data_IF_619622078379
#
_entry.id   IF_619622078379
#
_cell.length_a   1.000
_cell.length_b   1.000
_cell.length_c   1.000
_cell.angle_alpha   90.00
_cell.angle_beta   90.00
_cell.angle_gamma   90.00
#
_symmetry.space_group_name_H-M   'P 1'
#
loop_
_entity.id
_entity.type
_entity.pdbx_description
1 polymer ?
#
# COMPACT_ATOMS: atom_id res chain seq x y z
N UNK A 1 -22.88 -20.80 -8.84
CA UNK A 1 -22.40 -19.00 -8.79
C UNK A 1 -23.11 -17.96 -9.84
N UNK A 2 -23.21 -18.20 -10.63
CA UNK A 2 -23.90 -17.45 -11.81
C UNK A 2 -25.12 -16.92 -11.71
N UNK A 3 -25.87 -18.31 -11.37
CA UNK A 3 -27.47 -18.63 -10.90
C UNK A 3 -27.49 -17.95 -9.20
N UNK A 4 -26.80 -18.12 -8.25
CA UNK A 4 -26.62 -17.37 -6.89
C UNK A 4 -26.84 -16.12 -6.99
N UNK A 5 -25.58 -15.27 -8.07
CA UNK A 5 -25.62 -14.09 -8.05
C UNK A 5 -26.89 -12.83 -8.74
N UNK A 6 -27.35 -13.38 -9.55
CA UNK A 6 -28.77 -13.06 -9.98
C UNK A 6 -29.53 -12.89 -9.84
N UNK A 7 -30.00 -14.20 -8.08
CA UNK A 7 -31.40 -14.47 -7.81
C UNK A 7 -31.45 -13.52 -6.61
N UNK A 8 -32.40 -12.52 -6.72
CA UNK A 8 -32.36 -11.28 -6.04
C UNK A 8 -33.38 -12.19 -4.95
N UNK A 9 -34.11 -13.33 -4.75
CA UNK A 9 -34.70 -13.75 -3.35
C UNK A 9 -33.56 -14.41 -2.17
N UNK A 10 -32.34 -14.33 -2.80
CA UNK A 10 -31.09 -14.55 -2.08
C UNK A 10 -30.32 -13.48 -1.59
N UNK A 11 -30.09 -13.62 0.11
CA UNK A 11 -29.32 -11.85 0.76
C UNK A 11 -27.92 -11.42 -0.74
N UNK A 12 -28.18 -10.64 -0.19
CA UNK A 12 -27.48 -9.77 -1.34
C UNK A 12 -25.68 -9.90 -0.64
N UNK A 13 -25.58 -10.27 0.37
CA UNK A 13 -23.92 -10.41 0.85
C UNK A 13 -23.43 -12.24 0.05
N UNK A 14 -24.88 -12.79 -0.14
CA UNK A 14 -24.57 -14.23 -0.18
C UNK A 14 -24.01 -13.85 -1.91
N UNK A 15 -25.26 -13.09 -2.37
CA UNK A 15 -25.06 -12.84 -3.93
C UNK A 15 -23.37 -11.97 -4.53
N UNK A 16 -23.58 -11.64 -3.48
CA UNK A 16 -22.17 -10.59 -3.12
C UNK A 16 -20.44 -11.50 -3.18
N UNK A 17 -20.86 -12.71 -2.61
CA UNK A 17 -19.88 -13.91 -2.22
C UNK A 17 -19.75 -14.68 -2.99
N UNK A 18 -20.74 -14.95 -4.08
CA UNK A 18 -21.08 -15.56 -4.94
C UNK A 18 -20.17 -15.15 -6.69
N UNK A 19 -20.12 -13.79 -6.84
CA UNK A 19 -18.75 -13.14 -7.57
C UNK A 19 -17.73 -13.16 -7.19
N UNK A 20 -17.08 -13.01 -5.79
CA UNK A 20 -15.84 -12.84 -5.35
C UNK A 20 -15.03 -14.35 -5.59
N UNK A 21 -16.40 -15.65 -5.58
CA UNK A 21 -15.81 -17.35 -5.97
C UNK A 21 -15.77 -16.74 -7.00
N UNK A 22 -17.04 -16.21 -8.28
CA UNK A 22 -16.11 -16.29 -9.49
C UNK A 22 -14.78 -15.72 -10.14
N UNK A 23 -14.79 -14.92 -9.40
CA UNK A 23 -13.11 -13.67 -9.30
C UNK A 23 -12.18 -14.74 -8.88
N UNK A 24 -12.33 -15.32 -8.05
CA UNK A 24 -11.41 -16.13 -7.95
C UNK A 24 -11.10 -18.11 -8.26
N UNK A 25 -11.92 -18.30 -9.07
CA UNK A 25 -12.30 -19.54 -9.36
C UNK A 25 -10.95 -20.19 -10.31
N UNK A 26 -10.60 -19.46 -11.05
CA UNK A 26 -9.30 -20.04 -11.78
C UNK A 26 -8.35 -20.44 -10.58
N UNK A 27 -8.10 -19.92 -9.47
CA UNK A 27 -6.91 -20.13 -8.57
C UNK A 27 -7.48 -19.60 -6.98
N UNK A 28 -8.41 -20.73 -6.22
CA UNK A 28 -9.02 -20.37 -5.09
C UNK A 28 -7.75 -20.65 -4.23
N UNK A 29 -8.27 -19.77 -3.11
CA UNK A 29 -7.24 -19.92 -1.55
C UNK A 29 -7.28 -21.19 -1.28
N UNK A 30 -5.87 -21.72 -1.23
CA UNK A 30 -5.50 -23.11 -0.42
C UNK A 30 -6.14 -23.00 0.99
N UNK A 31 -6.86 -22.03 1.50
CA UNK A 31 -7.57 -21.79 2.74
C UNK A 31 -9.07 -21.61 2.74
N UNK A 32 -9.49 -22.64 3.54
CA UNK A 32 -11.00 -22.50 3.27
C UNK A 32 -11.93 -21.40 4.13
N UNK A 33 -12.86 -20.57 3.78
CA UNK A 33 -13.10 -19.21 4.19
C UNK A 33 -14.01 -19.19 4.91
N UNK A 34 -14.74 -20.51 5.72
CA UNK A 34 -15.52 -20.43 6.35
C UNK A 34 -14.82 -20.92 7.79
N UNK A 35 -13.81 -21.90 7.82
CA UNK A 35 -13.36 -22.69 8.77
C UNK A 35 -11.62 -21.91 9.10
N UNK A 36 -11.10 -21.53 8.20
CA UNK A 36 -9.70 -21.35 8.26
C UNK A 36 -8.69 -21.99 7.70
N UNK A 37 -9.17 -23.47 7.82
CA UNK A 37 -8.32 -24.48 7.30
C UNK A 37 -7.82 -24.79 6.12
N UNK A 38 -6.59 -24.95 6.31
CA UNK A 38 -5.52 -24.98 4.90
C UNK A 38 -6.20 -26.50 4.19
N UNK A 39 -6.82 -26.34 3.48
CA UNK A 39 -7.03 -27.55 2.01
C UNK A 39 -6.68 -27.19 1.18
N UNK A 40 -5.67 -26.80 0.14
CA UNK A 40 -5.49 -26.76 -1.28
C UNK A 40 -6.65 -27.85 -2.19
N UNK A 41 -7.01 -26.95 -3.43
CA UNK A 41 -7.34 -27.93 -4.31
C UNK A 41 -6.07 -29.01 -5.05
N UNK A 42 -6.69 -30.09 -5.46
CA UNK A 42 -5.74 -31.14 -6.04
C UNK A 42 -5.19 -30.23 -7.53
N UNK A 43 -5.94 -29.08 -8.30
CA UNK A 43 -5.90 -28.91 -9.38
C UNK A 43 -6.52 -27.74 -9.80
N UNK A 44 -6.70 -26.95 -10.92
CA UNK A 44 -6.87 -25.54 -11.74
C UNK A 44 -7.93 -25.77 -11.89
N UNK A 45 -9.40 -24.79 -11.76
CA UNK A 45 -10.71 -24.52 -12.14
C UNK A 45 -10.46 -24.00 -13.81
N UNK A 46 -11.36 -24.72 -14.31
CA UNK A 46 -10.91 -23.03 -15.81
C UNK A 46 -11.58 -22.21 -15.43
N UNK A 47 -10.82 -20.84 -15.82
CA UNK A 47 -11.24 -19.69 -15.92
C UNK A 47 -12.02 -19.28 -16.85
N UNK A 48 -12.22 -19.90 -18.05
CA UNK A 48 -13.60 -20.26 -18.80
C UNK A 48 -14.44 -19.85 -18.30
N UNK A 49 -14.28 -21.24 -17.53
CA UNK A 49 -16.01 -21.53 -16.97
C UNK A 49 -16.58 -19.87 -16.05
N UNK A 50 -15.71 -20.11 -15.41
CA UNK A 50 -15.97 -18.56 -14.38
C UNK A 50 -16.27 -17.01 -15.60
N UNK A 51 -15.33 -16.98 -16.22
CA UNK A 51 -16.19 -16.08 -17.65
C UNK A 51 -16.90 -16.27 -18.25
N UNK A 52 -17.61 -17.62 -18.71
CA UNK A 52 -18.90 -17.70 -19.34
C UNK A 52 -20.00 -17.39 -18.03
N UNK A 53 -19.98 -17.92 -16.75
CA UNK A 53 -20.56 -17.64 -15.96
C UNK A 53 -21.16 -15.89 -15.48
N UNK A 54 -20.06 -15.15 -15.89
CA UNK A 54 -19.65 -14.02 -14.89
C UNK A 54 -20.67 -13.10 -16.07
N UNK A 55 -20.13 -13.57 -17.52
CA UNK A 55 -20.96 -12.84 -19.23
C UNK A 55 -22.44 -13.66 -19.22
N UNK A 56 -22.98 -14.36 -18.84
CA UNK A 56 -24.68 -14.81 -18.80
C UNK A 56 -25.07 -14.16 -17.62
N UNK A 57 -24.45 -13.85 -16.86
CA UNK A 57 -25.01 -13.19 -15.86
C UNK A 57 -24.81 -11.70 -15.48
N UNK A 58 -23.84 -11.09 -16.48
CA UNK A 58 -23.99 -9.65 -16.80
C UNK A 58 -24.98 -8.68 -16.70
N UNK A 59 -25.88 -8.98 -17.54
CA UNK A 59 -26.99 -8.28 -17.93
C UNK A 59 -28.24 -8.10 -16.93
N UNK A 60 -28.23 -8.92 -16.21
CA UNK A 60 -29.14 -8.96 -14.60
C UNK A 60 -28.55 -8.23 -13.79
N UNK A 61 -26.93 -8.00 -13.74
CA UNK A 61 -26.37 -7.61 -12.51
C UNK A 61 -26.02 -5.74 -13.18
N UNK A 62 -25.87 -5.76 -14.08
CA UNK A 62 -25.36 -4.50 -15.01
C UNK A 62 -26.21 -3.03 -14.19
N UNK A 63 -27.74 -3.49 -13.91
CA UNK A 63 -28.50 -2.44 -13.36
C UNK A 63 -28.91 -2.14 -11.78
N UNK A 64 -27.70 -2.72 -11.24
CA UNK A 64 -28.26 -2.70 -9.72
C UNK A 64 -27.78 -1.66 -9.03
N UNK A 65 -28.71 -1.21 -8.17
CA UNK A 65 -28.41 0.20 -7.62
C UNK A 65 -27.65 -0.16 -6.21
N UNK A 66 -26.91 -1.65 -6.07
CA UNK A 66 -26.26 -2.03 -4.70
C UNK A 66 -24.91 -1.68 -4.92
N UNK A 67 -23.74 -1.04 -4.25
CA UNK A 67 -22.76 -0.22 -4.48
C UNK A 67 -22.05 -1.94 -4.32
N UNK A 68 -22.26 -2.58 -2.92
CA UNK A 68 -21.15 -3.70 -2.87
C UNK A 68 -21.28 -5.51 -3.91
N UNK A 69 -22.12 -5.15 -4.80
CA UNK A 69 -22.63 -6.09 -5.77
C UNK A 69 -22.23 -5.59 -6.96
N UNK A 70 -22.43 -4.17 -7.42
CA UNK A 70 -20.96 -3.61 -8.37
C UNK A 70 -19.91 -3.45 -8.31
N UNK A 71 -19.40 -3.36 -7.50
CA UNK A 71 -17.87 -3.72 -7.08
C UNK A 71 -17.66 -5.07 -6.95
N UNK A 72 -18.45 -5.82 -6.32
CA UNK A 72 -17.94 -7.25 -6.74
C UNK A 72 -17.82 -8.13 -8.11
N UNK A 73 -18.95 -7.34 -8.56
CA UNK A 73 -19.11 -7.71 -10.38
C UNK A 73 -17.87 -6.97 -11.36
N UNK A 74 -17.55 -6.06 -10.95
CA UNK A 74 -16.50 -4.96 -11.37
C UNK A 74 -15.07 -6.01 -11.26
N UNK A 75 -14.68 -6.86 -9.99
CA UNK A 75 -13.90 -7.55 -9.44
C UNK A 75 -14.13 -8.61 -10.52
N UNK A 76 -15.14 -9.19 -10.55
CA UNK A 76 -14.96 -10.74 -11.21
C UNK A 76 -14.92 -10.49 -13.28
N UNK A 77 -15.52 -9.55 -13.00
CA UNK A 77 -15.35 -8.79 -14.68
C UNK A 77 -13.52 -8.68 -15.07
N UNK A 78 -13.16 -8.30 -14.30
CA UNK A 78 -11.56 -7.83 -14.30
C UNK A 78 -10.84 -9.27 -14.01
N UNK A 79 -10.78 -9.86 -13.12
CA UNK A 79 -10.27 -11.02 -12.78
C UNK A 79 -10.27 -12.59 -14.16
N UNK A 80 -12.06 -12.43 -13.98
CA UNK A 80 -11.82 -13.48 -15.89
C UNK A 80 -11.65 -12.80 -17.15
N UNK A 81 -11.10 -10.83 -17.06
CA UNK A 81 -10.60 -10.38 -18.27
C UNK A 81 -11.83 -10.57 -19.45
N UNK A 82 -12.96 -10.35 -18.77
CA UNK A 82 -14.27 -10.35 -19.89
C UNK A 82 -13.97 -8.74 -20.66
N UNK A 83 -13.59 -8.59 -21.96
CA UNK A 83 -13.64 -7.83 -22.26
C UNK A 83 -14.91 -7.52 -22.81
N UNK A 84 -15.88 -8.04 -23.10
CA UNK A 84 -17.66 -7.80 -23.23
C UNK A 84 -17.93 -6.60 -22.35
N UNK A 85 -17.30 -6.61 -21.26
CA UNK A 85 -17.71 -5.24 -20.14
C UNK A 85 -17.53 -4.32 -20.23
N UNK A 86 -16.75 -4.62 -21.66
CA UNK A 86 -15.96 -2.63 -21.56
C UNK A 86 -17.32 -1.68 -21.32
N UNK A 87 -18.13 -1.48 -21.91
CA UNK A 87 -19.25 -1.08 -22.31
C UNK A 87 -19.97 -0.59 -21.03
N UNK A 88 -20.36 -1.08 -20.01
CA UNK A 88 -20.86 -1.37 -19.24
C UNK A 88 -19.74 -0.47 -18.04
N UNK A 89 -18.46 -1.23 -17.78
CA UNK A 89 -17.56 -0.33 -16.98
C UNK A 89 -17.66 0.87 -17.31
N UNK A 90 -17.50 1.91 -18.73
CA UNK A 90 -17.49 2.89 -18.49
C UNK A 90 -18.91 3.46 -18.59
N UNK A 91 -20.43 2.95 -18.80
CA UNK A 91 -21.66 3.39 -17.89
C UNK A 91 -21.31 3.82 -16.28
N UNK A 92 -20.79 2.36 -15.78
CA UNK A 92 -20.37 2.46 -14.27
C UNK A 92 -19.75 3.65 -13.68
N UNK A 93 -18.42 3.62 -14.54
CA UNK A 93 -17.30 4.70 -14.09
C UNK A 93 -18.25 6.58 -14.01
N UNK A 94 -19.27 6.43 -15.08
CA UNK A 94 -20.31 7.56 -15.34
C UNK A 94 -21.16 7.61 -14.39
N UNK A 95 -21.96 7.10 -13.76
CA UNK A 95 -22.93 6.70 -12.60
C UNK A 95 -22.73 7.54 -11.42
N UNK A 96 -22.76 8.69 -11.20
CA UNK A 96 -22.99 9.89 -10.19
C UNK A 96 -23.37 9.34 -9.04
N UNK A 97 -24.42 8.00 -8.88
CA UNK A 97 -24.98 7.76 -7.87
C UNK A 97 -24.01 6.72 -7.32
N UNK A 98 -23.05 6.01 -7.50
CA UNK A 98 -21.93 5.39 -7.24
C UNK A 98 -20.72 6.04 -6.30
N UNK A 99 -20.32 5.66 -5.73
CA UNK A 99 -19.41 5.91 -5.16
C UNK A 99 -17.70 6.37 -5.68
N UNK A 100 -16.61 7.02 -5.44
CA UNK A 100 -16.03 7.37 -6.02
C UNK A 100 -15.43 6.01 -6.30
N UNK A 101 -14.75 5.34 -4.87
CA UNK A 101 -14.25 4.09 -5.14
C UNK A 101 -14.59 3.21 -6.17
N UNK A 102 -15.78 2.31 -5.80
CA UNK A 102 -16.35 2.14 -7.12
C UNK A 102 -16.42 2.44 -8.52
N UNK A 103 -16.27 3.59 -8.74
CA UNK A 103 -16.21 4.71 -10.00
C UNK A 103 -14.59 4.06 -10.22
N UNK A 104 -13.60 4.51 -9.67
CA UNK A 104 -12.66 4.16 -9.60
C UNK A 104 -12.03 2.86 -9.79
N UNK A 105 -12.46 1.76 -9.31
CA UNK A 105 -12.30 0.61 -9.64
C UNK A 105 -12.86 0.38 -11.38
N UNK A 106 -13.77 1.04 -11.38
CA UNK A 106 -14.58 0.98 -12.82
C UNK A 106 -13.65 1.15 -14.40
N UNK A 107 -12.58 2.31 -13.13
CA UNK A 107 -11.92 3.40 -14.79
C UNK A 107 -10.61 2.22 -14.91
N UNK A 108 -10.59 1.49 -13.88
CA UNK A 108 -9.10 0.73 -13.77
C UNK A 108 -9.36 -0.42 -14.26
N UNK A 109 -10.23 -1.15 -14.29
CA UNK A 109 -10.87 -2.35 -14.97
C UNK A 109 -11.05 -2.20 -16.17
N UNK A 110 -11.41 -0.88 -16.57
CA UNK A 110 -11.78 -0.61 -18.01
C UNK A 110 -10.47 -0.09 -18.81
N UNK A 111 -9.32 0.23 -17.97
CA UNK A 111 -8.10 0.36 -18.99
C UNK A 111 -7.61 -0.93 -19.37
N UNK A 112 -7.60 -1.95 -18.15
CA UNK A 112 -7.10 -3.04 -18.60
C UNK A 112 -8.01 -4.13 -19.60
N UNK A 113 -9.07 -3.42 -19.54
CA UNK A 113 -9.79 -4.66 -20.88
C UNK A 113 -10.07 -3.63 -21.79
N UNK A 114 -10.56 -2.73 -21.74
CA UNK A 114 -10.87 -1.99 -23.08
C UNK A 114 -10.13 -1.75 -24.23
N UNK A 115 -10.00 -1.42 -25.51
CA UNK A 115 -9.77 -0.79 -26.70
C UNK A 115 -9.34 0.71 -26.35
N UNK A 116 -8.13 0.90 -27.02
CA UNK A 116 -7.58 2.55 -26.04
C UNK A 116 -8.48 3.68 -26.08
N UNK A 117 -9.22 3.98 -27.42
CA UNK A 117 -10.76 4.71 -27.77
C UNK A 117 -11.66 5.00 -26.60
N UNK A 118 -11.82 3.21 -26.04
CA UNK A 118 -12.72 3.71 -24.70
C UNK A 118 -12.07 4.21 -23.44
N UNK A 119 -10.74 3.47 -23.48
CA UNK A 119 -10.30 3.92 -22.28
C UNK A 119 -10.03 5.56 -22.00
N UNK A 120 -9.64 6.27 -23.24
CA UNK A 120 -9.29 7.41 -23.19
C UNK A 120 -10.87 8.13 -23.06
N UNK A 121 -11.57 7.76 -23.56
CA UNK A 121 -13.28 8.36 -23.06
C UNK A 121 -13.45 8.36 -21.42
N UNK A 122 -13.04 7.05 -21.06
CA UNK A 122 -13.50 7.29 -19.70
C UNK A 122 -12.22 7.87 -18.91
N UNK A 123 -10.86 8.23 -19.22
CA UNK A 123 -10.14 9.10 -18.89
C UNK A 123 -10.22 10.41 -18.45
N UNK A 124 -10.83 10.97 -19.89
CA UNK A 124 -11.30 12.07 -20.03
C UNK A 124 -12.74 12.44 -19.53
N UNK A 125 -13.73 11.99 -19.60
CA UNK A 125 -14.55 11.80 -18.67
C UNK A 125 -14.38 11.95 -17.19
N UNK A 126 -13.36 11.26 -16.49
CA UNK A 126 -12.75 10.93 -14.95
C UNK A 126 -12.08 12.09 -14.62
N UNK A 127 -11.05 13.02 -15.80
CA UNK A 127 -10.64 14.09 -15.79
C UNK A 127 -10.85 15.25 -15.71
N UNK A 128 -12.82 15.47 -16.22
CA UNK A 128 -13.47 16.67 -16.55
C UNK A 128 -14.24 16.82 -15.39
N UNK A 129 -14.72 15.62 -14.96
CA UNK A 129 -16.41 15.62 -14.44
C UNK A 129 -16.17 14.97 -12.94
N UNK A 130 -14.86 14.31 -12.83
CA UNK A 130 -14.73 13.28 -11.78
C UNK A 130 -14.44 14.18 -10.19
N UNK A 131 -14.54 13.10 -9.05
CA UNK A 131 -14.02 14.03 -8.33
C UNK A 131 -12.39 13.87 -7.96
N UNK A 132 -11.79 14.65 -7.41
CA UNK A 132 -10.12 14.65 -6.86
C UNK A 132 -10.01 12.85 -6.79
N UNK A 133 -10.40 12.47 -6.28
CA UNK A 133 -9.97 10.56 -6.32
C UNK A 133 -10.20 10.02 -7.55
N UNK A 134 -11.45 10.25 -8.54
CA UNK A 134 -11.61 9.89 -9.95
C UNK A 134 -10.83 10.43 -10.71
N UNK A 135 -10.10 11.45 -10.62
CA UNK A 135 -9.17 12.42 -11.23
C UNK A 135 -7.70 11.99 -10.90
N UNK A 136 -7.29 11.51 -9.87
CA UNK A 136 -6.21 11.06 -9.76
C UNK A 136 -6.19 9.43 -10.82
N UNK A 137 -7.24 8.56 -10.33
CA UNK A 137 -7.29 7.24 -11.20
C UNK A 137 -6.80 7.13 -12.78
N UNK A 138 -7.31 8.68 -12.92
CA UNK A 138 -7.71 8.54 -14.73
C UNK A 138 -5.94 9.24 -15.06
N UNK A 139 -5.12 9.94 -14.29
CA UNK A 139 -4.20 10.28 -14.64
C UNK A 139 -3.37 9.23 -14.61
N UNK A 140 -3.49 7.91 -14.08
CA UNK A 140 -2.50 7.11 -14.12
C UNK A 140 -2.94 6.11 -15.31
N UNK A 141 -4.13 6.34 -15.66
CA UNK A 141 -3.87 5.53 -17.31
C UNK A 141 -4.06 6.76 -18.43
N UNK A 142 -3.75 8.14 -18.14
CA UNK A 142 -3.58 9.17 -19.35
C UNK A 142 -2.79 8.81 -20.15
N UNK A 143 -1.43 7.97 -20.38
CA UNK A 143 -0.10 7.47 -20.67
C UNK A 143 -0.82 7.01 -22.43
N UNK A 144 -2.53 6.09 -22.20
CA UNK A 144 -2.77 5.78 -23.61
C UNK A 144 -3.46 6.80 -24.57
N UNK A 145 -3.51 7.89 -24.17
CA UNK A 145 -4.24 9.24 -24.68
C UNK A 145 -3.65 10.17 -25.40
N UNK A 146 -3.48 10.82 -26.75
CA UNK A 146 -2.88 11.60 -27.45
C UNK A 146 -2.53 13.30 -26.54
N UNK A 147 -3.63 13.79 -25.67
CA UNK A 147 -3.58 14.59 -25.09
C UNK A 147 -3.31 14.47 -23.72
N UNK A 148 -1.82 13.67 -23.24
CA UNK A 148 -1.28 13.36 -22.42
C UNK A 148 -1.10 14.86 -21.73
N UNK A 149 0.06 15.29 -22.05
CA UNK A 149 0.94 16.19 -21.50
C UNK A 149 0.23 17.62 -20.85
N UNK A 150 -0.92 18.28 -21.46
CA UNK A 150 -2.15 19.33 -21.16
C UNK A 150 -2.38 18.71 -19.53
N UNK A 151 -2.94 17.64 -19.40
CA UNK A 151 -3.74 17.15 -18.25
C UNK A 151 -2.37 16.95 -17.29
N UNK A 152 -1.36 16.06 -17.50
CA UNK A 152 -0.29 15.94 -16.43
C UNK A 152 0.14 17.43 -15.95
N UNK A 153 0.02 18.50 -16.98
CA UNK A 153 0.50 19.88 -16.13
C UNK A 153 -0.81 20.82 -15.64
N UNK A 154 -1.93 20.29 -16.01
CA UNK A 154 -3.12 20.99 -15.00
C UNK A 154 -3.25 19.87 -13.64
N UNK A 155 -2.36 18.73 -13.79
CA UNK A 155 -2.85 17.70 -12.36
C UNK A 155 -1.78 18.40 -11.69
N UNK A 156 -0.15 18.73 -11.88
CA UNK A 156 1.17 19.31 -11.54
C UNK A 156 0.32 20.64 -10.78
N UNK A 157 -0.18 21.58 -11.05
CA UNK A 157 -0.76 22.75 -10.89
C UNK A 157 -1.69 22.42 -9.77
N UNK A 158 -2.59 21.32 -9.57
CA UNK A 158 -3.57 21.41 -8.93
C UNK A 158 -2.42 20.85 -7.12
N UNK A 159 -4.05 21.48 -6.02
CA UNK A 159 -3.12 21.31 -4.57
C UNK A 159 -4.00 19.85 -4.22
N UNK A 160 -2.96 18.42 -4.86
CA UNK A 160 -3.34 16.86 -4.23
C UNK A 160 -2.03 16.71 -4.87
N UNK A 161 -1.43 16.65 -3.88
CA UNK A 161 -0.10 15.50 -3.98
C UNK A 161 -0.15 14.06 -4.83
N UNK A 162 -1.08 13.52 -4.42
CA UNK A 162 -1.13 11.84 -5.17
C UNK A 162 -1.36 12.30 -6.21
N UNK A 163 -2.42 13.33 -6.99
CA UNK A 163 -2.72 13.44 -8.19
C UNK A 163 -1.40 14.13 -8.93
N UNK A 164 -0.46 15.06 -8.21
CA UNK A 164 0.70 15.70 -8.88
C UNK A 164 1.92 14.09 -8.78
N UNK A 165 1.91 13.34 -8.02
CA UNK A 165 2.79 11.93 -8.13
C UNK A 165 1.95 11.27 -9.59
N UNK A 166 1.04 11.00 -9.89
CA UNK A 166 0.77 10.00 -10.92
C UNK A 166 0.67 10.86 -11.85
N UNK A 167 0.95 11.92 -11.98
CA UNK A 167 1.33 13.22 -13.33
C UNK A 167 2.55 13.05 -13.50
N UNK A 168 3.45 12.98 -12.25
CA UNK A 168 4.89 12.63 -12.44
C UNK A 168 5.57 11.16 -12.97
N UNK A 169 4.68 10.37 -12.35
CA UNK A 169 4.62 8.64 -12.90
C UNK A 169 4.24 8.09 -14.42
N UNK A 170 3.16 9.55 -15.33
CA UNK A 170 3.19 8.86 -16.22
C UNK A 170 4.03 9.77 -17.27
N UNK A 171 4.93 10.94 -16.58
CA UNK A 171 5.86 11.22 -17.57
C UNK A 171 7.07 10.45 -17.76
N UNK A 172 7.10 9.00 -16.82
CA UNK A 172 8.20 8.02 -17.79
C UNK A 172 7.62 7.27 -18.70
N UNK A 173 6.80 7.32 -19.08
CA UNK A 173 6.07 6.75 -20.43
C UNK A 173 6.01 7.82 -21.69
N UNK A 174 6.59 9.28 -21.45
CA UNK A 174 6.47 9.96 -22.49
C UNK A 174 7.72 10.19 -22.95
N UNK A 175 8.21 10.14 -24.09
CA UNK A 175 9.31 10.12 -25.06
C UNK A 175 9.63 11.59 -25.91
N UNK A 176 8.47 12.39 -25.84
CA UNK A 176 8.46 13.77 -26.56
C UNK A 176 9.77 14.48 -25.70
N UNK A 177 9.94 15.64 -26.56
CA UNK A 177 10.58 16.43 -25.84
C UNK A 177 10.13 17.72 -24.60
N UNK A 178 8.80 17.96 -25.08
CA UNK A 178 8.41 18.34 -24.22
C UNK A 178 8.30 17.77 -22.68
N UNK A 179 7.68 16.35 -22.97
CA UNK A 179 7.89 15.34 -21.20
C UNK A 179 9.14 15.94 -21.19
N UNK A 180 9.91 15.77 -21.87
CA UNK A 180 11.96 16.12 -20.74
C UNK A 180 11.96 17.81 -20.55
N UNK A 181 11.66 18.43 -21.52
CA UNK A 181 11.84 19.94 -20.81
C UNK A 181 10.73 19.96 -19.68
N UNK A 182 9.91 19.10 -19.47
CA UNK A 182 8.83 19.54 -18.11
C UNK A 182 9.61 18.43 -17.61
N UNK A 183 10.55 17.57 -17.37
CA UNK A 183 11.24 16.73 -16.32
C UNK A 183 12.30 17.57 -15.86
N UNK A 184 12.71 18.31 -16.60
CA UNK A 184 14.47 19.20 -16.45
C UNK A 184 13.20 20.38 -15.50
N UNK A 185 12.65 21.13 -15.94
CA UNK A 185 11.31 22.23 -14.86
C UNK A 185 11.17 21.72 -13.85
N UNK A 186 10.56 20.53 -13.40
CA UNK A 186 10.14 19.88 -11.86
C UNK A 186 11.46 19.30 -11.27
N UNK A 187 12.63 19.04 -11.95
CA UNK A 187 14.28 18.80 -11.00
C UNK A 187 14.62 20.39 -10.63
N UNK A 188 14.35 21.41 -11.68
CA UNK A 188 14.76 22.86 -11.34
C UNK A 188 13.98 23.65 -10.31
N UNK A 189 12.83 23.68 -10.22
CA UNK A 189 11.84 23.82 -9.24
C UNK A 189 12.04 22.68 -7.75
N UNK A 190 12.42 21.76 -7.74
CA UNK A 190 12.89 20.76 -6.43
C UNK A 190 14.01 21.48 -6.24
N UNK A 191 15.52 21.38 -6.93
CA UNK A 191 16.23 22.29 -6.07
C UNK A 191 16.48 23.58 -5.72
N UNK A 192 15.42 24.81 -6.34
CA UNK A 192 15.30 25.97 -5.73
C UNK A 192 14.21 25.88 -4.77
N UNK A 193 13.43 24.86 -4.50
CA UNK A 193 12.63 25.03 -3.04
C UNK A 193 10.84 25.32 -3.81
N UNK A 194 10.81 25.75 -4.98
CA UNK A 194 9.44 25.84 -5.32
C UNK A 194 8.53 24.90 -5.31
N UNK A 195 8.82 23.71 -5.74
CA UNK A 195 8.52 22.24 -5.97
C UNK A 195 8.37 21.68 -4.18
N UNK A 196 6.77 21.09 -3.98
CA UNK A 196 7.01 20.56 -2.89
C UNK A 196 7.70 19.36 -2.18
N UNK A 197 8.74 19.54 -1.56
CA UNK A 197 9.31 17.91 -0.85
C UNK A 197 8.54 16.68 -0.85
N UNK A 198 7.26 16.72 -1.10
CA UNK A 198 6.51 15.60 -0.78
C UNK A 198 6.20 15.20 -2.05
N UNK A 199 6.93 15.64 -3.05
CA UNK A 199 7.43 14.66 -4.60
C UNK A 199 8.61 14.50 -5.03
N UNK A 200 9.62 14.69 -3.90
CA UNK A 200 10.59 14.79 -3.82
C UNK A 200 10.99 13.52 -4.81
N UNK A 201 10.63 12.66 -3.84
CA UNK A 201 10.99 11.08 -4.21
C UNK A 201 10.34 10.72 -5.88
N UNK A 202 9.69 11.13 -6.37
CA UNK A 202 8.50 11.16 -7.48
C UNK A 202 9.52 11.70 -8.85
N UNK A 203 10.07 12.88 -8.34
CA UNK A 203 10.96 13.44 -9.37
C UNK A 203 11.92 13.05 -9.47
N UNK A 204 12.74 12.41 -8.53
CA UNK A 204 13.85 12.04 -8.22
C UNK A 204 14.17 10.15 -9.30
N UNK A 205 12.96 9.91 -9.20
CA UNK A 205 12.65 8.48 -9.78
C UNK A 205 12.62 8.64 -11.17
N UNK A 206 11.63 9.79 -11.57
CA UNK A 206 11.83 10.11 -12.70
C UNK A 206 12.81 10.46 -13.86
N UNK A 207 13.65 11.45 -13.03
CA UNK A 207 15.08 11.59 -13.39
C UNK A 207 16.02 10.99 -13.28
N UNK A 208 16.12 10.03 -12.68
CA UNK A 208 17.19 8.81 -12.38
C UNK A 208 17.32 8.26 -13.72
N UNK A 209 15.44 8.03 -14.35
CA UNK A 209 14.93 6.91 -15.12
C UNK A 209 15.23 7.28 -16.77
N UNK A 210 14.95 8.79 -16.51
CA UNK A 210 14.71 9.33 -18.11
C UNK A 210 15.42 10.83 -18.51
N UNK A 211 15.72 11.22 -17.21
CA UNK A 211 16.81 12.62 -17.27
C UNK A 211 18.03 12.23 -18.18
N UNK A 212 18.32 13.48 -18.90
CA UNK A 212 19.31 13.80 -19.47
C UNK A 212 20.76 14.29 -18.37
N UNK A 213 21.87 13.64 -19.02
CA UNK A 213 23.12 13.31 -18.24
C UNK A 213 23.17 14.90 -17.13
N UNK A 214 22.72 16.16 -17.49
CA UNK A 214 23.25 17.47 -16.94
C UNK A 214 21.88 17.02 -15.73
N UNK A 215 20.78 16.35 -15.84
CA UNK A 215 19.35 16.66 -15.14
C UNK A 215 19.65 15.53 -13.83
N UNK A 216 20.57 14.60 -14.65
CA UNK A 216 20.87 13.43 -13.60
C UNK A 216 21.90 13.84 -12.86
N UNK A 217 22.77 14.70 -13.30
CA UNK A 217 23.87 14.89 -12.03
C UNK A 217 23.34 16.33 -11.52
N UNK A 218 21.95 17.02 -11.36
CA UNK A 218 21.02 17.90 -10.65
C UNK A 218 20.52 16.80 -9.68
N UNK A 219 20.28 15.79 -10.14
CA UNK A 219 19.48 15.26 -9.01
C UNK A 219 20.10 14.52 -8.30
N UNK A 220 21.60 13.81 -8.63
CA UNK A 220 22.50 13.11 -7.89
C UNK A 220 23.35 14.74 -6.44
N UNK A 221 23.41 15.47 -7.20
CA UNK A 221 23.52 17.15 -6.49
C UNK A 221 22.63 17.38 -4.87
N UNK A 222 21.62 16.98 -5.72
CA UNK A 222 20.73 17.28 -4.41
C UNK A 222 20.24 16.01 -3.31
N UNK A 223 20.53 15.13 -3.99
CA UNK A 223 20.19 13.28 -3.05
C UNK A 223 21.29 14.02 -1.64
N UNK A 224 22.57 14.31 -2.41
CA UNK A 224 24.35 14.40 -1.86
C UNK A 224 23.82 16.21 -0.77
N UNK A 225 23.05 16.67 -1.13
CA UNK A 225 22.49 17.79 0.17
C UNK A 225 21.78 17.27 1.26
N UNK A 226 20.94 16.25 0.82
CA UNK A 226 20.33 15.65 1.96
C UNK A 226 21.04 14.84 2.21
N UNK A 227 21.88 14.16 2.36
CA UNK A 227 22.37 13.22 2.84
C UNK A 227 23.67 13.61 4.16
N UNK A 228 23.87 15.23 4.20
CA UNK A 228 24.52 15.66 5.24
C UNK A 228 23.32 15.97 6.34
N UNK A 229 22.36 15.77 6.06
CA UNK A 229 21.51 16.00 7.13
C UNK A 229 20.93 14.67 7.87
N UNK A 230 20.95 13.67 7.55
CA UNK A 230 20.31 12.37 8.07
C UNK A 230 21.36 11.46 7.63
N UNK A 231 22.04 10.07 8.59
CA UNK A 231 22.60 9.16 8.98
C UNK A 231 21.76 8.02 7.61
N UNK A 232 20.46 9.05 7.28
CA UNK A 232 19.62 7.65 6.71
C UNK A 232 19.94 8.25 5.01
N UNK A 233 21.09 8.72 4.32
CA UNK A 233 20.93 9.13 2.92
C UNK A 233 20.06 8.60 2.23
N UNK A 234 19.70 7.37 1.88
CA UNK A 234 18.88 6.47 0.79
C UNK A 234 17.60 6.69 1.14
N UNK A 235 17.43 7.45 2.13
CA UNK A 235 15.72 6.80 2.58
C UNK A 235 15.29 8.47 3.12
N UNK A 236 15.70 9.65 2.96
CA UNK A 236 15.80 11.02 3.21
C UNK A 236 14.44 11.26 2.43
N UNK A 237 14.40 10.88 1.29
CA UNK A 237 13.61 11.20 0.41
C UNK A 237 11.61 10.73 0.62
N UNK A 238 11.83 9.50 1.44
CA UNK A 238 10.68 9.11 2.21
C UNK A 238 10.00 9.42 3.36
N UNK A 239 10.09 10.70 3.81
CA UNK A 239 9.68 11.65 5.11
C UNK A 239 8.52 12.42 4.72
N UNK A 240 8.16 12.63 3.40
CA UNK A 240 6.57 13.26 3.10
C UNK A 240 6.14 13.06 1.37
N UNK A 241 4.76 13.52 1.73
CA UNK A 241 4.30 12.79 0.31
C UNK A 241 3.34 11.18 0.08
N UNK A 242 3.33 10.82 1.23
CA UNK A 242 2.91 9.30 1.20
C UNK A 242 1.53 9.37 1.59
N UNK A 243 0.57 8.30 1.05
CA UNK A 243 -0.55 7.98 0.95
C UNK A 243 -0.94 7.12 2.28
N UNK A 244 -1.47 7.72 3.04
CA UNK A 244 -2.11 7.11 5.00
C UNK A 244 -3.09 6.00 4.44
N UNK A 245 -3.73 5.74 3.91
CA UNK A 245 -4.70 4.67 3.71
C UNK A 245 -3.26 3.34 2.77
N UNK A 246 -2.79 3.63 2.28
CA UNK A 246 -1.60 2.81 1.63
C UNK A 246 -1.02 2.59 3.07
N UNK A 247 0.05 3.29 3.86
CA UNK A 247 0.43 2.94 4.99
C UNK A 247 -0.28 1.90 5.62
N UNK A 248 -1.29 2.25 6.11
CA UNK A 248 -1.94 1.97 6.72
C UNK A 248 -2.11 -0.02 6.59
N UNK A 249 -2.70 -0.11 5.16
CA UNK A 249 -2.73 -1.43 4.61
C UNK A 249 -1.62 -1.98 4.61
N UNK A 250 -0.27 -1.56 4.71
CA UNK A 250 1.14 -2.05 4.83
C UNK A 250 1.03 -1.97 6.54
N UNK A 251 1.06 -1.26 7.46
CA UNK A 251 0.63 -2.03 8.56
C UNK A 251 -0.09 -3.08 9.45
N UNK A 252 -1.48 -3.17 8.64
CA UNK A 252 -2.04 -4.42 8.90
C UNK A 252 -2.48 -5.56 8.09
N UNK A 253 -1.76 -5.73 7.27
CA UNK A 253 -2.45 -6.46 6.07
C UNK A 253 -1.14 -7.03 5.56
N UNK A 254 0.43 -6.50 5.87
CA UNK A 254 1.31 -7.02 4.95
C UNK A 254 2.18 -7.57 5.69
N UNK A 255 2.35 -9.61 5.42
CA UNK A 255 2.61 -10.52 6.44
C UNK A 255 4.15 -9.97 6.48
N UNK A 256 5.09 -9.38 5.20
CA UNK A 256 6.65 -9.91 5.24
C UNK A 256 7.30 -8.85 6.58
N UNK A 257 6.39 -7.49 6.73
CA UNK A 257 6.81 -6.76 7.62
C UNK A 257 5.75 -6.78 9.12
N UNK A 258 4.87 -7.29 8.75
CA UNK A 258 4.12 -8.26 10.48
C UNK A 258 4.22 -7.18 11.16
N UNK A 259 4.13 -5.68 11.41
CA UNK A 259 4.05 -4.44 11.95
C UNK A 259 2.89 -4.83 13.33
N UNK A 260 1.68 -5.35 12.49
CA UNK A 260 0.70 -5.52 13.23
C UNK A 260 0.73 -6.86 14.99
N UNK A 261 1.80 -7.43 14.68
CA UNK A 261 1.91 -8.67 15.47
C UNK A 261 2.76 -8.16 16.07
N UNK A 262 3.87 -7.31 16.83
CA UNK A 262 3.97 -6.32 17.48
C UNK A 262 3.54 -5.51 18.07
N UNK A 263 3.22 -4.57 17.42
CA UNK A 263 2.60 -3.34 17.82
C UNK A 263 1.18 -3.19 17.94
N UNK A 264 0.35 -2.42 19.10
CA UNK A 264 -0.65 -2.08 19.06
C UNK A 264 -1.56 -0.98 18.60
N UNK A 265 -2.31 -0.80 17.95
CA UNK A 265 -3.14 0.65 17.70
C UNK A 265 -4.48 0.11 17.56
N UNK A 266 -5.28 1.10 18.62
CA UNK A 266 -7.04 1.31 18.96
C UNK A 266 -7.32 -0.19 19.66
N UNK A 267 -6.47 -0.91 20.20
CA UNK A 267 -6.82 -2.44 20.85
C UNK A 267 -6.61 -3.47 19.89
N UNK A 268 -6.07 -2.95 18.73
CA UNK A 268 -5.71 -3.84 17.78
C UNK A 268 -4.17 -4.50 17.35
N UNK A 269 -3.74 -5.61 18.07
CA UNK A 269 -1.91 -6.16 17.29
C UNK A 269 -1.40 -6.35 18.58
N UNK A 270 -0.37 -6.43 18.44
CA UNK A 270 0.79 -7.73 19.93
C UNK A 270 0.76 -6.36 20.49
N UNK A 271 1.70 -6.75 21.97
CA UNK A 271 2.34 -6.15 22.89
C UNK A 271 3.64 -6.23 23.62
N UNK A 272 4.25 -6.88 22.34
CA UNK A 272 5.68 -7.01 22.28
C UNK A 272 6.57 -5.70 21.73
N UNK A 273 6.01 -4.79 21.04
CA UNK A 273 6.72 -3.57 20.75
C UNK A 273 5.96 -2.37 21.38
N UNK A 274 5.70 -0.78 21.79
CA UNK A 274 5.23 0.08 22.27
C UNK A 274 3.67 0.48 21.55
N UNK A 275 2.85 0.68 22.46
CA UNK A 275 1.43 1.30 21.44
C UNK A 275 1.70 2.56 20.96
N UNK A 276 1.44 1.75 19.22
CA UNK A 276 1.35 3.83 18.11
C UNK A 276 0.31 4.86 18.82
N UNK A 277 -0.49 4.24 18.95
CA UNK A 277 -1.56 5.42 19.66
C UNK A 277 -0.99 6.84 19.93
N UNK A 278 -0.84 7.70 19.43
CA UNK A 278 -0.77 8.91 19.83
C UNK A 278 1.24 9.15 19.42
N UNK A 279 1.15 7.86 18.51
CA UNK A 279 2.77 8.10 17.95
C UNK A 279 3.13 9.29 17.51
N UNK A 280 2.77 10.20 16.45
CA UNK A 280 2.92 11.28 15.93
C UNK A 280 2.65 12.48 17.01
N UNK A 281 2.50 12.41 18.25
CA UNK A 281 2.36 13.64 19.34
C UNK A 281 3.45 13.39 20.44
N UNK A 282 4.30 12.55 19.92
CA UNK A 282 5.27 12.05 20.69
C UNK A 282 6.73 12.32 19.97
N UNK A 283 6.90 11.91 18.55
CA UNK A 283 8.01 11.71 17.81
C UNK A 283 7.63 11.82 16.62
N UNK A 284 8.89 12.63 15.88
CA UNK A 284 8.54 13.34 14.33
C UNK A 284 8.92 12.02 13.79
N UNK A 285 8.69 12.45 12.14
CA UNK A 285 8.54 11.88 10.85
C UNK A 285 10.56 10.83 10.86
N UNK A 286 11.26 11.39 11.43
CA UNK A 286 12.67 11.30 11.34
C UNK A 286 12.89 9.84 12.10
N UNK A 287 12.13 10.27 13.41
CA UNK A 287 12.62 9.23 14.59
C UNK A 287 11.98 7.50 14.05
N UNK A 288 10.38 8.03 13.16
CA UNK A 288 9.30 6.69 12.99
C UNK A 288 10.77 6.25 11.74
N UNK A 289 11.16 7.02 10.98
CA UNK A 289 12.16 6.29 9.55
C UNK A 289 13.23 5.60 10.59
N UNK A 290 13.86 6.16 11.17
CA UNK A 290 15.02 5.72 11.86
C UNK A 290 14.49 4.39 12.60
N UNK A 291 13.69 4.64 13.43
CA UNK A 291 12.78 3.26 14.62
C UNK A 291 12.50 2.10 13.14
N UNK A 292 12.65 2.33 12.18
CA UNK A 292 12.37 1.37 11.12
C UNK A 292 13.36 1.03 9.91
N UNK A 293 14.49 1.35 9.85
CA UNK A 293 15.48 1.34 9.49
C UNK A 293 16.77 0.98 10.55
N UNK A 294 16.73 1.50 11.46
CA UNK A 294 17.42 0.92 12.29
C UNK A 294 16.79 0.85 13.81
N UNK A 295 16.33 -0.26 14.11
CA UNK A 295 15.42 -0.04 15.51
C UNK A 295 16.50 -0.58 16.43
N UNK A 296 17.65 -1.08 16.52
CA UNK A 296 18.88 -0.74 17.48
C UNK A 296 19.43 0.76 17.63
N UNK A 297 19.44 1.80 16.87
CA UNK A 297 19.59 2.51 17.35
C UNK A 297 19.35 3.55 18.34
N UNK A 298 17.64 3.18 18.54
CA UNK A 298 16.76 3.68 19.08
C UNK A 298 16.05 2.81 19.85
N UNK A 299 15.91 2.31 20.87
CA UNK A 299 15.30 1.93 21.42
C UNK A 299 13.94 2.40 22.83
N UNK A 300 12.72 2.12 22.37
CA UNK A 300 11.63 3.07 23.44
C UNK A 300 11.87 2.50 25.08
N UNK A 301 11.86 3.40 25.58
CA UNK A 301 12.35 3.47 26.98
C UNK A 301 10.96 2.60 27.30
N UNK A 302 11.54 1.31 28.14
CA UNK A 302 10.57 0.17 29.12
C UNK A 302 9.94 -1.17 27.89
N UNK A 303 10.97 -0.91 26.61
CA UNK A 303 10.78 -1.66 26.05
C UNK A 303 12.20 -2.12 25.43
N UNK A 304 13.66 -1.75 26.44
CA UNK A 304 14.68 -2.98 26.55
C UNK A 304 14.89 -4.09 26.04
N UNK A 305 14.99 -5.09 25.52
CA UNK A 305 15.49 -6.38 25.27
C UNK A 305 16.57 -6.77 26.50
N UNK A 306 16.68 -7.99 27.14
CA UNK A 306 17.16 -8.51 28.07
C UNK A 306 17.89 -9.88 27.40
N UNK A 307 19.20 -9.96 27.30
CA UNK A 307 19.61 -11.31 26.80
C UNK A 307 20.09 -12.18 28.29
N UNK A 308 19.33 -13.00 28.56
CA UNK A 308 19.28 -13.84 29.99
C UNK A 308 20.32 -15.30 29.47
N UNK A 309 21.39 -15.19 30.07
CA UNK A 309 22.10 -16.48 29.93
C UNK A 309 21.66 -17.63 31.35
N UNK A 310 21.39 -18.71 31.33
CA UNK A 310 20.70 -19.85 32.58
C UNK A 310 22.55 -20.36 32.94
N UNK A 311 22.19 -21.50 34.05
CA UNK A 311 23.38 -21.84 34.40
C UNK A 311 23.32 -23.27 33.71
N UNK A 312 22.10 -24.09 32.78
CA UNK A 312 21.81 -25.02 32.66
C UNK A 312 22.51 -24.98 30.71
N UNK A 313 23.21 -23.54 30.49
CA UNK A 313 23.09 -22.85 29.25
C UNK A 313 22.57 -22.67 28.20
N UNK A 314 21.38 -22.23 28.55
CA UNK A 314 20.26 -22.17 28.09
C UNK A 314 20.36 -20.45 27.35
N UNK A 315 19.76 -20.18 26.59
CA UNK A 315 19.57 -18.53 26.35
C UNK A 315 18.30 -17.91 25.68
N UNK A 316 17.62 -16.75 26.71
CA UNK A 316 16.69 -16.10 26.29
C UNK A 316 16.24 -14.94 25.70
N UNK A 317 16.28 -14.39 24.96
CA UNK A 317 15.74 -12.87 24.90
C UNK A 317 14.71 -12.09 25.05
N UNK A 318 14.08 -11.06 25.54
CA UNK A 318 12.67 -10.89 25.58
C UNK A 318 12.89 -9.20 26.40
N UNK A 319 11.73 -9.05 26.49
CA UNK A 319 11.27 -7.86 27.44
C UNK A 319 10.79 -8.29 28.69
N UNK A 320 11.39 -7.57 29.55
CA UNK A 320 11.03 -8.03 31.13
C UNK A 320 9.72 -7.47 31.19
N UNK A 321 8.77 -8.51 31.88
CA UNK A 321 7.09 -8.31 31.62
C UNK A 321 7.18 -8.06 33.38
N UNK A 322 7.99 -8.75 34.13
CA UNK A 322 7.81 -8.67 35.65
C UNK A 322 8.95 -9.41 36.39
N UNK A 323 9.94 -8.88 37.33
CA UNK A 323 11.06 -8.92 37.82
C UNK A 323 10.57 -9.25 39.39
N UNK A 324 10.78 -10.40 40.09
CA UNK A 324 11.07 -10.65 41.77
C UNK A 324 12.03 -11.33 42.11
N UNK A 325 12.30 -11.26 43.55
CA UNK A 325 13.24 -12.07 43.84
C UNK A 325 13.54 -13.88 43.80
N UNK A 326 11.97 -13.91 43.03
CA UNK A 326 12.11 -15.40 42.64
C UNK A 326 12.05 -15.97 41.09
N UNK A 327 11.65 -15.10 40.58
CA UNK A 327 11.43 -15.17 38.78
C UNK A 327 11.61 -13.66 38.35
N UNK A 328 12.03 -14.02 37.01
CA UNK A 328 11.97 -13.26 35.69
C UNK A 328 10.80 -13.21 35.09
N UNK A 329 9.73 -12.69 34.67
CA UNK A 329 9.14 -13.33 33.17
C UNK A 329 9.61 -12.63 31.85
N UNK A 330 10.22 -13.30 30.92
CA UNK A 330 10.22 -12.07 29.95
C UNK A 330 9.23 -12.37 28.56
N UNK A 331 8.62 -11.49 28.12
CA UNK A 331 8.41 -11.55 26.61
C UNK A 331 8.91 -11.81 25.59
N UNK A 332 9.11 -12.88 24.85
CA UNK A 332 9.91 -13.06 23.27
C UNK A 332 9.21 -12.81 22.30
N UNK A 333 9.75 -12.17 21.38
CA UNK A 333 9.12 -11.32 20.11
C UNK A 333 9.13 -13.11 19.50
N UNK A 334 9.78 -14.07 19.51
CA UNK A 334 9.46 -15.54 19.05
C UNK A 334 8.75 -16.55 19.85
N UNK A 335 9.13 -16.36 20.91
CA UNK A 335 8.83 -17.65 22.25
C UNK A 335 7.38 -17.24 22.83
N UNK A 336 7.29 -16.02 22.68
CA UNK A 336 6.16 -15.35 23.84
C UNK A 336 6.80 -15.48 25.11
N UNK A 337 5.66 -15.71 26.25
CA UNK A 337 6.25 -15.59 27.52
C UNK A 337 6.58 -16.75 28.16
N UNK A 338 7.67 -15.93 28.54
CA UNK A 338 8.77 -17.21 29.34
C UNK A 338 9.17 -16.79 31.00
N UNK A 339 9.01 -17.69 31.65
CA UNK A 339 9.34 -17.48 32.67
C UNK A 339 10.48 -18.26 33.34
N UNK A 340 11.40 -17.25 34.02
CA UNK A 340 13.05 -17.94 34.38
C UNK A 340 13.40 -17.56 35.98
N UNK A 341 13.22 -18.70 36.61
CA UNK A 341 13.82 -18.88 37.95
C UNK A 341 15.03 -17.86 38.23
N UNK A 342 14.73 -17.29 39.10
CA UNK A 342 16.19 -16.03 39.54
C UNK A 342 17.21 -16.36 40.06
N UNK A 343 16.78 -17.85 40.50
CA UNK A 343 17.98 -18.41 40.93
C UNK A 343 18.79 -19.35 39.98
N UNK A 344 18.01 -19.65 38.60
CA UNK A 344 18.99 -20.30 37.38
C UNK A 344 19.93 -19.41 36.53
N UNK A 345 19.46 -17.82 36.55
CA UNK A 345 20.18 -16.66 35.78
C UNK A 345 21.69 -16.89 36.46
N UNK A 346 22.54 -17.24 35.04
CA UNK A 346 24.20 -17.17 35.11
C UNK A 346 24.73 -15.80 34.84
N UNK A 347 23.95 -14.98 33.66
CA UNK A 347 24.56 -13.74 33.17
C UNK A 347 23.05 -13.26 32.67
N UNK A 348 23.22 -11.56 32.62
CA UNK A 348 22.49 -10.82 32.10
C UNK A 348 23.10 -9.74 31.61
N UNK A 349 22.71 -9.27 30.13
CA UNK A 349 23.09 -8.70 29.17
C UNK A 349 21.92 -7.40 28.55
N UNK A 350 22.60 -6.41 27.53
CA UNK A 350 21.38 -5.64 27.40
C UNK A 350 21.20 -6.45 26.08
N UNK A 351 19.94 -6.88 25.58
CA UNK A 351 19.74 -7.42 24.03
C UNK A 351 19.52 -6.08 23.03
N UNK A 352 19.59 -7.12 21.95
CA UNK A 352 18.81 -5.97 20.56
C UNK A 352 17.61 -5.40 20.76
N UNK A 353 17.03 -4.77 19.77
CA UNK A 353 15.89 -4.15 20.14
C UNK A 353 14.91 -5.75 19.50
N UNK A 354 13.57 -5.68 19.94
CA UNK A 354 12.88 -6.88 19.85
C UNK A 354 12.05 -6.62 17.86
N UNK A 355 12.47 -5.14 17.48
CA UNK A 355 11.84 -4.97 16.69
C UNK A 355 12.96 -5.50 15.77
N UNK A 356 12.85 -6.26 14.54
CA UNK A 356 13.96 -7.02 13.73
C UNK A 356 14.82 -6.11 13.03
N UNK A 357 15.75 -6.13 12.66
CA UNK A 357 16.62 -5.20 11.36
C UNK A 357 16.31 -6.20 10.30
N UNK A 358 16.58 -5.22 8.98
CA UNK A 358 16.32 -5.16 7.46
C UNK A 358 14.61 -5.25 7.33
N UNK A 359 13.56 -5.26 7.77
CA UNK A 359 12.05 -5.18 7.56
C UNK A 359 12.18 -4.10 6.55
N UNK A 360 12.70 -2.94 6.66
CA UNK A 360 12.84 -2.23 5.21
C UNK A 360 12.87 -2.75 3.93
N UNK A 361 13.91 -3.44 4.36
CA UNK A 361 14.38 -4.53 2.70
C UNK A 361 13.02 -4.93 1.91
N UNK A 362 12.13 -5.27 2.81
CA UNK A 362 10.94 -6.05 2.45
C UNK A 362 9.87 -4.75 1.34
N UNK A 363 10.38 -3.81 1.46
CA UNK A 363 9.37 -2.49 1.25
C UNK A 363 10.13 -1.66 0.25
N UNK A 364 9.62 -1.24 -0.89
CA UNK A 364 10.14 -0.02 -1.99
C UNK A 364 10.17 1.40 -0.57
N UNK A 365 11.08 2.53 -1.38
CA UNK A 365 10.68 3.76 -1.41
C UNK A 365 9.60 4.51 -1.18
N UNK A 366 8.66 3.76 -2.27
CA UNK A 366 7.45 4.20 -1.81
C UNK A 366 6.30 3.60 -0.98
N UNK A 367 6.40 2.78 -0.71
CA UNK A 367 6.34 2.14 0.38
C UNK A 367 6.45 2.48 2.18
N UNK A 368 7.70 2.44 1.84
CA UNK A 368 8.57 2.61 3.57
C UNK A 368 7.54 4.24 3.60
N UNK A 369 7.61 5.41 2.31
CA UNK A 369 6.92 6.62 2.55
C UNK A 369 5.52 6.98 2.82
N UNK A 370 4.80 5.46 2.48
CA UNK A 370 3.64 5.63 2.79
C UNK A 370 3.00 5.18 4.35
N UNK A 371 3.89 4.16 4.74
CA UNK A 371 4.25 3.29 6.09
C UNK A 371 3.92 4.91 7.11
N UNK A 372 5.26 5.48 6.57
CA UNK A 372 5.73 6.93 7.33
C UNK A 372 4.63 8.17 7.94
N UNK A 373 3.83 7.94 6.36
CA UNK A 373 2.75 8.68 6.00
C UNK A 373 1.91 8.62 7.58
N UNK A 374 1.37 7.05 7.07
CA UNK A 374 0.22 6.35 7.98
C UNK A 374 0.65 6.85 9.72
N UNK A 375 1.78 5.90 9.48
CA UNK A 375 2.40 6.53 11.36
C UNK A 375 2.23 7.57 11.88
N UNK A 376 2.69 9.20 11.10
CA UNK A 376 3.15 10.00 11.24
C UNK A 376 1.72 10.47 11.32
N UNK A 377 0.47 10.14 10.97
CA UNK A 377 -0.72 10.55 11.28
C UNK A 377 -1.71 9.96 12.62
N UNK A 378 -0.50 9.18 13.53
CA UNK A 378 -1.49 8.67 14.27
C UNK A 378 -1.32 9.74 15.08
N UNK A 379 -2.20 10.67 15.94
CA UNK A 379 -2.50 11.53 17.18
C UNK A 379 -3.06 10.84 18.42
#
# INVERSE_FOLDING_TARGET
>A
LGAIAVNESIEANIRVEALHALADWGSPSGRDRVTGIWSPLAGYRSIEDARRAVQSAMPQLADHRFQDLTSALIEAVQAVKLETASAWLLGTLRNDELSDSTRSDALEALAQLAESALVNEGVQFALEKGSKKLQREALRWQAQSADSLQAIKFALEAEDIQGQQAAIASLARDTTQEAMDLTGKLMAQLVSGELSDALSLDVIELVEERGTPAIQKMASDYKASLAVKSPFEEFALTLKGGDVEAGKRIFFEREEVACLRCHKIQGNGGEVGPVLDGLASRQERDYILESIIYPNNSIAEGYESVLIETKDDNYFAGLIKEESEEKIVLNSPEDGIITIDADNINSREKGLSGMPEGLYLMLSKREIRDLIAYLGSLK
#
